data_IF_072939084521
#
_entry.id   IF_072939084521
#
_cell.length_a   1.000
_cell.length_b   1.000
_cell.length_c   1.000
_cell.angle_alpha   90.00
_cell.angle_beta   90.00
_cell.angle_gamma   90.00
#
_symmetry.space_group_name_H-M   'P 1'
#
loop_
_entity.id
_entity.type
_entity.pdbx_description
1 polymer ?
#
# COMPACT_ATOMS: atom_id res chain seq x y z
N UNK A 1 35.80 -5.57 -66.02
CA UNK A 1 35.51 -6.82 -66.01
C UNK A 1 34.46 -7.48 -65.12
N UNK A 2 33.43 -8.25 -65.55
CA UNK A 2 32.97 -8.72 -64.91
C UNK A 2 31.69 -8.31 -64.29
N UNK A 3 30.43 -8.81 -64.18
CA UNK A 3 29.62 -10.19 -64.28
C UNK A 3 29.99 -11.03 -63.17
N UNK A 4 29.10 -11.79 -62.75
CA UNK A 4 27.39 -11.82 -62.74
C UNK A 4 26.64 -12.25 -61.51
N UNK A 5 25.44 -12.73 -61.54
CA UNK A 5 24.52 -13.54 -61.09
C UNK A 5 24.39 -13.86 -59.92
N UNK A 6 23.60 -15.18 -58.81
CA UNK A 6 22.67 -15.94 -59.88
C UNK A 6 21.67 -16.75 -58.52
N UNK A 7 20.62 -16.98 -58.12
CA UNK A 7 19.66 -16.47 -58.73
C UNK A 7 18.39 -16.91 -57.42
N UNK A 8 16.61 -16.96 -57.82
CA UNK A 8 15.90 -17.13 -58.56
C UNK A 8 14.55 -16.97 -57.64
N UNK A 9 13.46 -16.25 -58.74
CA UNK A 9 12.36 -16.34 -58.00
C UNK A 9 11.34 -16.93 -57.97
N UNK A 10 9.80 -17.08 -57.33
CA UNK A 10 8.71 -17.70 -57.86
C UNK A 10 7.50 -17.01 -57.08
N UNK A 11 6.59 -16.02 -58.08
CA UNK A 11 4.96 -15.64 -57.31
C UNK A 11 4.17 -17.33 -57.98
N UNK A 12 2.79 -17.60 -57.69
CA UNK A 12 2.05 -16.53 -57.31
C UNK A 12 1.13 -17.46 -56.55
N UNK A 13 0.13 -17.17 -56.24
CA UNK A 13 -1.27 -16.32 -56.52
C UNK A 13 -2.28 -17.16 -57.29
N UNK A 14 -3.57 -17.79 -57.26
CA UNK A 14 -4.85 -17.27 -56.57
C UNK A 14 -5.91 -18.41 -56.02
N UNK A 15 -7.09 -17.82 -55.32
CA UNK A 15 -8.43 -18.50 -55.72
C UNK A 15 -8.74 -19.66 -56.56
N UNK A 16 -9.33 -20.41 -55.57
CA UNK A 16 -11.27 -20.60 -56.67
C UNK A 16 -12.20 -21.05 -55.57
N UNK A 17 -13.50 -20.82 -55.94
CA UNK A 17 -14.55 -20.88 -54.85
C UNK A 17 -15.58 -22.44 -55.77
N UNK A 18 -16.21 -22.97 -54.65
CA UNK A 18 -17.25 -23.36 -54.10
C UNK A 18 -17.74 -24.93 -54.77
N UNK A 19 -18.73 -25.69 -53.66
CA UNK A 19 -19.46 -27.10 -54.04
C UNK A 19 -20.28 -27.06 -53.19
N UNK A 20 -21.61 -27.48 -53.38
CA UNK A 20 -22.45 -27.74 -52.39
C UNK A 20 -22.83 -29.21 -52.11
N UNK A 21 -23.40 -29.48 -51.05
CA UNK A 21 -23.47 -30.93 -50.69
C UNK A 21 -24.35 -31.03 -49.10
N UNK A 22 -25.70 -31.66 -48.93
CA UNK A 22 -26.20 -31.59 -48.46
C UNK A 22 -26.97 -33.09 -47.85
N UNK A 23 -26.71 -33.46 -46.33
CA UNK A 23 -27.83 -34.32 -45.97
C UNK A 23 -27.17 -35.19 -44.57
N UNK A 24 -27.96 -35.05 -43.58
CA UNK A 24 -28.53 -36.10 -42.65
C UNK A 24 -27.15 -35.54 -41.12
N UNK A 25 -27.24 -35.62 -39.89
CA UNK A 25 -28.81 -36.28 -39.22
C UNK A 25 -28.49 -36.20 -37.44
N UNK A 26 -29.59 -36.15 -36.74
CA UNK A 26 -29.57 -36.11 -35.72
C UNK A 26 -27.99 -36.46 -34.86
N UNK A 27 -28.24 -35.92 -33.34
CA UNK A 27 -28.53 -36.01 -32.11
C UNK A 27 -28.67 -35.00 -31.83
N UNK A 28 -29.07 -34.36 -29.89
CA UNK A 28 -29.25 -33.39 -29.46
C UNK A 28 -29.26 -33.64 -28.25
N UNK A 29 -27.71 -33.67 -27.54
CA UNK A 29 -27.50 -33.58 -26.04
C UNK A 29 -27.99 -32.17 -25.22
N UNK A 30 -28.52 -31.69 -24.10
CA UNK A 30 -29.08 -31.08 -23.69
C UNK A 30 -27.30 -30.50 -22.45
N UNK A 31 -26.91 -29.24 -23.09
CA UNK A 31 -25.25 -28.96 -22.47
C UNK A 31 -26.23 -28.50 -21.07
N UNK A 32 -25.71 -28.82 -19.70
CA UNK A 32 -25.93 -28.64 -18.79
C UNK A 32 -25.84 -26.83 -18.25
N UNK A 33 -26.20 -26.65 -18.00
CA UNK A 33 -25.72 -24.83 -17.46
C UNK A 33 -25.56 -25.15 -16.36
N UNK A 34 -24.31 -25.32 -16.10
CA UNK A 34 -23.85 -25.00 -14.79
C UNK A 34 -23.87 -23.21 -14.79
N UNK A 35 -25.07 -23.26 -13.99
CA UNK A 35 -24.97 -21.93 -13.00
C UNK A 35 -23.97 -21.33 -12.12
N UNK A 36 -22.72 -20.92 -12.69
CA UNK A 36 -22.10 -20.09 -11.62
C UNK A 36 -22.40 -19.11 -11.23
N UNK A 37 -22.80 -19.55 -9.71
CA UNK A 37 -23.99 -18.37 -8.94
C UNK A 37 -22.70 -17.20 -8.83
N UNK A 38 -23.47 -15.84 -9.44
CA UNK A 38 -22.99 -14.76 -9.44
C UNK A 38 -23.43 -14.54 -7.82
N UNK A 39 -22.13 -14.39 -7.13
CA UNK A 39 -21.70 -13.62 -6.07
C UNK A 39 -22.27 -12.23 -6.21
N UNK A 40 -23.65 -11.79 -6.50
CA UNK A 40 -24.01 -10.66 -6.07
C UNK A 40 -23.40 -9.98 -4.42
N UNK A 41 -22.79 -9.07 -4.60
CA UNK A 41 -21.86 -8.13 -3.71
C UNK A 41 -23.18 -7.47 -2.70
N UNK A 42 -23.34 -8.04 -2.08
CA UNK A 42 -24.27 -7.00 -1.40
C UNK A 42 -24.19 -5.52 -1.30
N UNK A 43 -25.24 -4.66 -1.72
CA UNK A 43 -24.83 -3.02 -1.97
C UNK A 43 -24.54 -2.77 -0.99
N UNK A 44 -24.54 -3.11 0.77
CA UNK A 44 -23.90 -2.91 2.19
C UNK A 44 -22.44 -3.04 1.79
N UNK A 45 -21.98 -3.85 1.21
CA UNK A 45 -20.63 -3.64 1.23
C UNK A 45 -19.69 -2.90 0.52
N UNK A 46 -20.11 -2.00 -0.94
CA UNK A 46 -19.73 -1.24 -1.79
C UNK A 46 -20.57 0.22 -1.75
N UNK A 47 -20.02 1.18 -0.67
CA UNK A 47 -20.61 2.39 -0.61
C UNK A 47 -19.58 3.69 -0.80
N UNK A 48 -19.73 4.63 -1.61
CA UNK A 48 -19.40 5.89 -1.75
C UNK A 48 -19.62 6.95 -0.58
N UNK A 49 -18.52 7.76 -0.13
CA UNK A 49 -19.08 8.82 0.84
C UNK A 49 -19.71 10.14 0.34
N UNK A 50 -20.09 9.81 -1.16
CA UNK A 50 -20.93 11.06 -1.66
C UNK A 50 -22.41 10.46 -1.29
N UNK A 51 -22.69 9.13 -1.03
CA UNK A 51 -23.79 8.62 -0.53
C UNK A 51 -24.44 8.98 0.60
N UNK A 52 -23.21 9.45 1.41
CA UNK A 52 -23.55 9.38 2.86
C UNK A 52 -23.32 11.54 3.45
N UNK A 53 -23.22 11.89 2.50
CA UNK A 53 -22.95 13.29 2.28
C UNK A 53 -23.88 14.45 2.53
N UNK A 54 -25.20 13.44 2.64
CA UNK A 54 -26.67 14.50 2.06
C UNK A 54 -27.27 15.09 3.59
N UNK A 55 -26.78 14.34 4.62
CA UNK A 55 -28.28 14.30 5.61
C UNK A 55 -27.70 14.55 7.27
N UNK A 56 -26.10 15.24 7.30
CA UNK A 56 -25.53 14.78 8.66
C UNK A 56 -24.71 16.01 9.14
N UNK A 57 -25.41 17.27 9.18
CA UNK A 57 -24.25 18.43 9.48
C UNK A 57 -24.72 18.74 11.12
N UNK A 58 -24.35 17.54 12.28
CA UNK A 58 -24.24 17.86 13.25
C UNK A 58 -22.63 17.38 13.62
N UNK A 59 -22.55 18.79 14.15
CA UNK A 59 -21.02 18.71 15.27
C UNK A 59 -21.35 18.48 16.10
N UNK A 60 -21.50 17.27 16.62
CA UNK A 60 -21.13 16.43 18.42
C UNK A 60 -20.85 15.32 18.24
N UNK A 61 -20.05 14.90 18.42
CA UNK A 61 -19.54 13.67 19.19
C UNK A 61 -18.09 13.37 19.46
N UNK A 62 -16.90 14.78 19.07
CA UNK A 62 -15.68 14.10 19.67
C UNK A 62 -15.17 14.20 21.14
N UNK A 63 -15.58 14.17 22.02
CA UNK A 63 -15.62 13.94 23.19
C UNK A 63 -15.41 12.62 24.53
N UNK A 64 -14.30 11.84 23.59
CA UNK A 64 -13.81 11.13 24.03
C UNK A 64 -12.22 11.31 23.84
N UNK A 65 -11.29 11.96 24.46
CA UNK A 65 -9.75 12.12 24.44
C UNK A 65 -9.40 10.83 24.34
N UNK A 66 -7.87 10.41 24.21
CA UNK A 66 -7.45 9.01 23.60
C UNK A 66 -6.73 8.31 25.09
N UNK A 67 -7.68 7.52 25.04
CA UNK A 67 -7.30 6.27 25.93
C UNK A 67 -5.82 5.96 25.70
N UNK A 68 -5.05 6.62 26.15
CA UNK A 68 -3.45 6.09 26.77
C UNK A 68 -3.12 5.27 27.40
N UNK A 69 -3.17 4.05 26.99
CA UNK A 69 -2.94 3.11 28.11
C UNK A 69 -1.73 3.18 27.90
N UNK A 70 -1.51 3.22 29.37
CA UNK A 70 -0.42 3.17 29.90
C UNK A 70 0.63 1.54 29.89
N UNK A 71 2.09 1.46 29.36
CA UNK A 71 2.22 0.40 29.46
C UNK A 71 2.17 -0.63 29.70
N UNK A 72 2.55 -0.29 31.30
CA UNK A 72 1.92 -1.21 32.42
C UNK A 72 0.83 -1.86 32.33
N UNK A 73 -0.55 -1.70 31.70
CA UNK A 73 -1.84 -2.06 31.31
C UNK A 73 -1.54 -3.26 29.92
N UNK A 74 -0.80 -2.76 29.64
CA UNK A 74 -0.59 -4.39 28.51
C UNK A 74 0.04 -5.57 29.33
N UNK A 75 -1.05 -6.68 29.27
CA UNK A 75 -0.50 -7.69 29.82
C UNK A 75 0.70 -8.66 29.45
N UNK A 76 1.28 -9.27 30.07
CA UNK A 76 2.43 -10.07 29.21
C UNK A 76 2.38 -10.50 28.09
N UNK A 77 0.79 -11.44 28.37
CA UNK A 77 0.26 -12.20 26.83
C UNK A 77 -0.13 -11.61 25.82
N UNK A 78 0.02 -10.20 25.94
CA UNK A 78 -0.25 -9.09 24.90
C UNK A 78 0.94 -9.14 24.27
N UNK A 79 1.89 -8.40 25.35
CA UNK A 79 3.19 -8.20 24.32
C UNK A 79 4.11 -9.27 23.96
N UNK A 80 4.06 -10.82 24.57
CA UNK A 80 4.64 -11.73 23.78
C UNK A 80 4.12 -12.09 22.57
N UNK A 81 2.54 -11.51 22.31
CA UNK A 81 1.74 -11.50 20.69
C UNK A 81 2.46 -10.53 20.07
N UNK A 82 2.30 -9.28 20.52
CA UNK A 82 2.88 -8.52 20.05
C UNK A 82 4.51 -8.75 19.12
N UNK A 83 5.22 -9.34 19.83
CA UNK A 83 6.49 -9.83 19.63
C UNK A 83 6.80 -10.59 18.54
N UNK A 84 5.96 -11.29 18.79
CA UNK A 84 5.62 -12.58 17.63
C UNK A 84 5.44 -11.71 16.45
N UNK A 85 4.16 -11.22 16.58
CA UNK A 85 3.30 -10.73 15.20
C UNK A 85 4.63 -9.71 14.59
N UNK A 86 5.32 -8.85 15.41
CA UNK A 86 6.43 -7.71 15.06
C UNK A 86 7.63 -8.96 14.51
N UNK A 87 8.37 -10.01 14.84
CA UNK A 87 9.09 -10.85 14.60
C UNK A 87 8.48 -11.22 13.06
N UNK A 88 7.58 -11.75 13.09
CA UNK A 88 7.17 -12.45 11.91
C UNK A 88 6.56 -11.41 10.97
N UNK A 89 6.67 -10.37 11.29
CA UNK A 89 6.44 -9.35 9.70
C UNK A 89 7.40 -8.41 9.43
N UNK A 90 8.74 -8.54 10.37
CA UNK A 90 10.01 -7.95 10.25
C UNK A 90 10.67 -9.59 9.18
N UNK A 91 9.97 -10.78 9.47
CA UNK A 91 10.69 -11.78 8.34
C UNK A 91 10.33 -11.53 7.09
N UNK A 92 8.97 -11.56 7.11
CA UNK A 92 8.02 -11.11 5.93
C UNK A 92 8.70 -10.05 4.93
N UNK A 93 8.79 -8.77 5.96
CA UNK A 93 9.39 -7.51 5.32
C UNK A 93 10.48 -8.29 4.72
N UNK A 94 11.54 -8.48 5.08
CA UNK A 94 12.63 -8.66 4.11
C UNK A 94 12.69 -9.65 3.59
N UNK A 95 11.92 -10.53 3.47
CA UNK A 95 11.52 -11.59 2.24
C UNK A 95 11.46 -10.17 1.19
N UNK A 96 9.80 -9.73 1.02
CA UNK A 96 10.24 -8.75 0.06
C UNK A 96 10.94 -7.72 -0.66
N UNK A 97 11.65 -7.24 0.12
CA UNK A 97 12.66 -6.40 0.17
C UNK A 97 13.75 -7.17 -0.72
N UNK A 98 13.79 -8.51 -0.29
CA UNK A 98 15.14 -9.32 -1.55
C UNK A 98 13.67 -9.34 -2.71
N UNK A 99 12.75 -10.00 -3.16
CA UNK A 99 12.26 -10.10 -4.11
C UNK A 99 11.41 -8.60 -4.81
N UNK A 100 11.83 -7.78 -4.49
CA UNK A 100 11.67 -6.33 -4.92
C UNK A 100 12.80 -6.30 -5.86
N UNK A 101 13.58 -5.98 -4.93
CA UNK A 101 15.46 -6.08 -5.70
C UNK A 101 15.99 -7.04 -6.63
N UNK A 102 15.54 -8.17 -6.64
CA UNK A 102 15.39 -9.12 -7.67
C UNK A 102 14.52 -9.09 -9.33
N UNK A 103 13.79 -8.14 -9.33
CA UNK A 103 12.92 -7.79 -10.16
C UNK A 103 11.86 -8.37 -10.45
N UNK A 104 11.47 -9.39 -9.53
CA UNK A 104 10.36 -10.31 -9.61
C UNK A 104 8.80 -9.39 -9.83
N UNK A 105 9.20 -8.00 -8.79
CA UNK A 105 7.92 -7.37 -9.08
C UNK A 105 7.43 -6.42 -10.26
N UNK A 106 5.81 -6.23 -10.55
CA UNK A 106 5.63 -5.49 -11.75
C UNK A 106 6.21 -3.99 -11.41
N UNK A 107 6.43 -3.42 -12.63
CA UNK A 107 7.13 -1.93 -11.84
C UNK A 107 5.07 -1.45 -12.99
N UNK A 108 5.23 -0.47 -11.59
CA UNK A 108 3.95 0.60 -11.98
C UNK A 108 4.51 1.92 -12.43
N UNK A 109 5.69 2.40 -11.68
CA UNK A 109 6.51 3.56 -12.03
C UNK A 109 8.02 3.27 -12.15
N UNK A 110 8.47 3.53 -13.08
CA UNK A 110 10.12 3.52 -12.96
C UNK A 110 11.00 4.73 -12.51
N UNK A 111 10.54 5.67 -13.09
CA UNK A 111 11.02 6.67 -12.63
C UNK A 111 10.42 7.91 -11.45
N UNK A 112 11.61 8.03 -10.46
CA UNK A 112 11.43 8.20 -9.19
C UNK A 112 9.64 9.23 -8.25
N UNK A 113 8.88 8.73 -7.50
CA UNK A 113 9.49 7.59 -6.78
C UNK A 113 9.36 6.22 -7.88
N UNK A 114 10.08 5.68 -7.83
CA UNK A 114 10.36 3.81 -8.15
C UNK A 114 9.22 3.42 -7.34
N UNK A 115 8.35 2.78 -7.94
CA UNK A 115 6.89 2.46 -7.70
C UNK A 115 6.99 0.52 -8.26
N UNK A 116 6.97 -0.89 -6.92
CA UNK A 116 6.89 -1.91 -7.79
C UNK A 116 5.03 -2.40 -7.04
N UNK A 117 5.06 -3.10 -7.59
CA UNK A 117 3.57 -4.23 -6.83
C UNK A 117 3.76 -5.68 -6.91
N UNK A 118 3.46 -6.65 -6.33
CA UNK A 118 4.13 -7.75 -5.81
C UNK A 118 2.86 -8.52 -6.22
N UNK A 119 2.69 -10.05 -6.41
CA UNK A 119 1.46 -9.95 -6.82
C UNK A 119 0.33 -10.45 -5.84
N UNK A 120 0.64 -10.45 -4.47
CA UNK A 120 0.01 -10.15 -2.86
C UNK A 120 -0.42 -8.79 -2.99
N UNK A 121 -0.45 -8.15 -3.77
CA UNK A 121 -0.52 -6.90 -3.13
C UNK A 121 -0.44 -5.73 -2.92
N UNK A 122 1.10 -6.45 -2.61
CA UNK A 122 2.23 -5.54 -1.22
C UNK A 122 2.92 -4.28 -2.47
N UNK A 123 2.91 -2.98 -2.14
CA UNK A 123 3.79 -2.34 -3.26
C UNK A 123 5.66 -1.55 -2.37
N UNK A 124 6.43 -1.86 -2.94
CA UNK A 124 7.81 -1.30 -2.84
C UNK A 124 7.95 0.48 -3.36
N UNK A 125 8.46 0.92 -2.69
CA UNK A 125 8.06 2.46 -2.89
C UNK A 125 9.95 2.81 -2.88
N UNK A 126 10.93 3.31 -4.20
CA UNK A 126 11.98 3.88 -3.45
C UNK A 126 12.30 5.34 -3.99
N UNK A 127 12.96 5.86 -3.28
CA UNK A 127 13.43 7.50 -3.63
C UNK A 127 14.95 8.10 -3.05
N UNK A 128 15.78 9.16 -3.38
CA UNK A 128 16.77 9.58 -3.08
C UNK A 128 16.33 10.70 -2.44
N UNK A 129 17.20 11.12 -1.27
CA UNK A 129 17.06 12.25 -0.47
C UNK A 129 18.36 12.86 0.06
N UNK A 130 18.54 14.54 -0.05
CA UNK A 130 20.19 14.88 -0.17
C UNK A 130 19.37 15.45 1.54
N UNK A 131 19.21 14.66 2.19
CA UNK A 131 19.63 14.86 3.81
C UNK A 131 20.54 13.76 4.73
N UNK A 132 20.32 13.49 5.94
CA UNK A 132 20.99 12.23 6.75
C UNK A 132 20.08 11.26 6.54
N UNK A 133 19.84 9.97 7.13
CA UNK A 133 19.09 8.81 6.91
C UNK A 133 18.21 8.56 8.45
N UNK A 134 18.98 9.54 9.47
CA UNK A 134 17.86 10.25 10.99
C UNK A 134 17.10 11.12 9.92
N UNK A 135 17.20 12.12 9.39
CA UNK A 135 16.44 13.57 9.32
C UNK A 135 15.61 12.85 8.22
N UNK A 136 15.61 11.51 7.19
CA UNK A 136 14.18 11.05 6.63
C UNK A 136 14.00 10.52 7.74
N UNK A 137 14.49 9.51 8.27
CA UNK A 137 13.36 8.46 9.10
C UNK A 137 12.58 9.48 10.17
N UNK A 138 12.93 10.36 10.74
CA UNK A 138 11.99 11.59 11.88
C UNK A 138 10.56 11.92 11.09
N UNK A 139 11.34 12.56 9.57
CA UNK A 139 10.56 13.37 8.80
C UNK A 139 9.14 12.26 8.01
N UNK A 140 9.84 10.94 7.85
CA UNK A 140 8.84 9.74 7.59
C UNK A 140 7.93 9.43 8.39
N UNK A 141 8.58 9.11 9.75
CA UNK A 141 7.96 7.79 10.70
C UNK A 141 7.30 8.51 12.12
N UNK A 142 7.83 9.68 12.45
CA UNK A 142 7.38 10.62 13.79
C UNK A 142 6.88 11.92 13.11
N UNK A 143 7.18 12.50 12.45
CA UNK A 143 6.58 13.62 12.23
C UNK A 143 5.53 13.74 10.83
N UNK A 144 5.35 12.28 10.48
CA UNK A 144 4.23 12.65 9.23
C UNK A 144 2.83 13.39 8.98
N UNK A 145 2.46 13.82 10.33
CA UNK A 145 1.53 14.87 10.31
C UNK A 145 1.76 16.12 10.11
N UNK A 146 3.06 16.41 10.44
CA UNK A 146 3.28 17.75 9.71
C UNK A 146 3.40 18.03 8.18
N UNK A 147 3.15 17.74 7.43
CA UNK A 147 3.17 17.60 5.99
C UNK A 147 2.36 16.50 5.09
N UNK A 148 2.05 15.22 6.15
CA UNK A 148 0.83 14.05 4.68
C UNK A 148 -0.44 14.57 5.02
N UNK A 149 -0.99 15.51 4.02
CA UNK A 149 -2.01 15.73 3.95
C UNK A 149 -3.03 14.69 3.84
N UNK A 150 -2.60 13.04 3.22
CA UNK A 150 -3.46 12.25 3.41
C UNK A 150 -3.71 11.66 4.75
N UNK A 151 -3.49 11.85 5.28
CA UNK A 151 -4.06 11.82 6.98
C UNK A 151 -4.66 13.30 7.26
N UNK A 152 -5.40 12.54 8.08
CA UNK A 152 -6.69 13.76 9.18
C UNK A 152 -6.08 13.62 10.38
N UNK A 153 -5.98 11.99 11.06
CA UNK A 153 -5.23 11.99 12.39
C UNK A 153 -4.18 11.08 12.11
N UNK A 154 -3.11 11.04 12.85
CA UNK A 154 -1.98 9.79 13.72
C UNK A 154 -1.22 10.24 15.18
N UNK A 155 -1.62 8.92 15.67
CA UNK A 155 -1.07 9.15 17.25
C UNK A 155 -0.26 7.81 17.49
N UNK A 156 0.34 8.19 18.57
CA UNK A 156 0.71 6.78 19.81
C UNK A 156 -0.53 6.87 20.61
N UNK A 157 -0.96 5.56 20.79
CA UNK A 157 -2.13 5.35 21.72
C UNK A 157 -1.53 4.72 22.75
N UNK A 158 -0.32 3.59 22.87
CA UNK A 158 0.05 2.64 23.38
C UNK A 158 1.54 3.35 22.98
N UNK A 159 2.50 2.76 24.49
CA UNK A 159 3.91 2.68 24.26
C UNK A 159 3.95 1.23 25.21
N UNK A 160 4.87 -0.12 24.03
CA UNK A 160 5.16 -1.39 24.91
C UNK A 160 6.18 -1.10 25.48
N UNK A 161 7.23 -0.50 24.79
CA UNK A 161 8.46 -0.36 24.97
C UNK A 161 9.11 0.64 24.33
N UNK A 162 10.53 1.41 24.62
CA UNK A 162 11.16 2.15 24.22
C UNK A 162 11.20 1.97 22.91
N UNK A 163 11.28 1.56 21.93
CA UNK A 163 11.69 0.76 20.51
C UNK A 163 9.88 0.74 20.05
N UNK A 164 9.38 0.33 20.66
CA UNK A 164 8.15 -0.17 20.31
C UNK A 164 6.44 0.45 20.70
N UNK A 165 5.53 0.21 19.94
CA UNK A 165 4.26 1.57 20.39
C UNK A 165 3.12 0.87 19.62
N UNK A 166 1.90 0.84 20.13
CA UNK A 166 0.78 0.82 19.55
C UNK A 166 0.30 2.08 18.53
N UNK A 167 -0.06 2.08 17.29
CA UNK A 167 -0.03 3.35 16.47
C UNK A 167 -1.51 3.58 15.97
N UNK A 168 -2.06 4.76 16.19
CA UNK A 168 -3.61 5.31 15.48
C UNK A 168 -3.37 5.73 14.48
N UNK A 169 -3.63 5.54 13.12
CA UNK A 169 -3.72 6.93 11.94
C UNK A 169 -4.80 6.52 10.91
N UNK A 170 -5.76 7.98 10.52
CA UNK A 170 -6.80 7.38 9.82
C UNK A 170 -6.29 8.84 8.49
N UNK A 171 -6.89 7.61 7.46
CA UNK A 171 -6.31 9.17 5.83
C UNK A 171 -7.67 9.53 5.98
N UNK A 172 -7.23 10.68 5.17
CA UNK A 172 -8.61 11.88 3.84
C UNK A 172 -9.13 10.11 3.26
N UNK A 173 -10.18 11.45 2.96
CA UNK A 173 -11.01 10.35 1.69
C UNK A 173 -9.99 10.70 0.42
N UNK A 174 -10.43 9.81 0.21
CA UNK A 174 -9.56 9.47 -1.36
C UNK A 174 -11.02 9.61 -2.50
N UNK A 175 -9.95 9.92 -4.07
CA UNK A 175 -10.78 10.14 -5.48
C UNK A 175 -12.22 10.93 -4.83
N UNK A 176 -11.87 12.97 -4.66
CA UNK A 176 -12.86 13.04 -3.80
C UNK A 176 -14.54 12.60 -3.48
N UNK A 177 -14.13 11.81 -2.35
CA UNK A 177 -15.12 11.43 -1.78
C UNK A 177 -15.69 10.04 -1.85
N UNK A 178 -15.36 9.83 -3.10
CA UNK A 178 -15.42 7.91 -3.80
C UNK A 178 -15.20 7.24 -3.05
N UNK A 179 -13.59 7.11 -2.27
CA UNK A 179 -13.15 6.64 -1.07
C UNK A 179 -13.34 7.37 -0.09
N UNK A 180 -14.09 6.52 0.85
CA UNK A 180 -13.86 7.33 2.49
C UNK A 180 -12.91 7.08 3.39
N UNK A 181 -12.81 7.73 4.45
CA UNK A 181 -11.42 7.52 5.10
C UNK A 181 -11.22 5.94 5.57
N UNK A 182 -10.09 5.58 6.23
CA UNK A 182 -10.21 4.43 6.50
C UNK A 182 -8.90 4.52 8.08
N UNK A 183 -9.53 4.05 9.17
CA UNK A 183 -8.54 3.95 9.89
C UNK A 183 -7.97 2.59 10.33
N UNK A 184 -6.61 2.87 11.11
CA UNK A 184 -5.77 1.79 11.02
C UNK A 184 -4.86 1.65 12.61
N UNK A 185 -4.88 0.36 13.49
CA UNK A 185 -4.74 0.53 14.66
C UNK A 185 -3.36 -0.79 14.33
N UNK A 186 -2.33 -0.06 14.09
CA UNK A 186 -0.80 -0.92 13.93
C UNK A 186 0.05 -0.89 15.02
N UNK A 187 0.61 -2.38 15.16
CA UNK A 187 1.30 -2.15 16.28
C UNK A 187 3.24 -2.13 15.21
N UNK A 188 4.18 -0.83 15.98
CA UNK A 188 5.12 -0.54 15.20
C UNK A 188 6.28 -0.66 16.08
N UNK A 189 7.48 -1.35 15.24
CA UNK A 189 9.22 -1.24 15.76
C UNK A 189 9.63 -0.27 15.14
N UNK A 190 10.57 0.01 16.16
CA UNK A 190 11.85 1.17 15.31
C UNK A 190 13.20 -0.02 15.89
N UNK A 191 14.03 -0.09 14.31
CA UNK A 191 15.16 -0.34 14.43
C UNK A 191 16.07 0.38 13.97
N UNK A 192 17.78 0.34 14.62
CA UNK A 192 18.77 1.44 13.98
C UNK A 192 19.99 0.32 14.11
N UNK A 193 20.57 0.09 12.72
CA UNK A 193 21.65 -0.67 12.23
C UNK A 193 22.35 0.39 12.40
N UNK A 194 23.62 0.26 13.46
CA UNK A 194 24.37 1.34 12.93
C UNK A 194 25.72 1.42 12.17
N UNK A 195 25.95 0.13 12.11
CA UNK A 195 26.98 -0.79 10.73
C UNK A 195 26.28 0.47 9.39
N UNK A 196 25.41 -0.12 9.13
CA UNK A 196 24.71 0.25 7.60
C UNK A 196 23.94 1.32 7.59
N UNK A 197 24.06 2.32 8.61
CA UNK A 197 23.49 4.02 9.04
C UNK A 197 21.93 3.58 8.45
N UNK A 198 21.52 2.63 8.66
CA UNK A 198 19.99 2.10 8.57
C UNK A 198 18.91 2.34 9.52
N UNK A 199 18.39 2.82 9.46
CA UNK A 199 16.61 3.34 10.47
C UNK A 199 15.85 2.24 9.77
N UNK A 200 14.54 1.41 10.13
CA UNK A 200 13.94 0.39 10.27
C UNK A 200 12.82 0.58 11.06
N UNK A 201 11.57 1.29 10.42
CA UNK A 201 10.12 0.50 11.37
C UNK A 201 9.49 0.21 11.03
N UNK A 202 9.28 -1.08 11.35
CA UNK A 202 8.36 -2.48 10.88
C UNK A 202 6.83 -1.86 11.17
N UNK A 203 5.62 -2.22 10.89
CA UNK A 203 4.59 -1.87 11.50
C UNK A 203 3.55 -2.70 10.74
N UNK A 204 2.25 -3.60 11.45
CA UNK A 204 1.73 -4.40 11.01
C UNK A 204 0.00 -3.80 11.73
N UNK A 205 -1.27 -4.42 11.34
CA UNK A 205 -2.33 -3.84 12.17
C UNK A 205 -2.98 -4.94 13.00
N UNK A 206 -3.18 -4.60 13.99
CA UNK A 206 -3.68 -5.81 14.86
C UNK A 206 -4.94 -5.01 15.39
N UNK A 207 -5.74 -5.95 16.34
CA UNK A 207 -7.19 -5.49 17.25
C UNK A 207 -6.17 -5.40 18.79
N UNK A 208 -7.21 -3.99 18.81
CA UNK A 208 -7.12 -3.23 20.39
C UNK A 208 -8.42 -2.95 20.90
N UNK A 209 -8.42 -3.56 21.46
CA UNK A 209 -10.12 -2.86 22.63
C UNK A 209 -10.32 -1.58 22.97
N UNK A 210 -8.49 -0.70 22.94
CA UNK A 210 -8.48 0.50 23.04
C UNK A 210 -8.72 1.43 21.98
N UNK A 211 -8.89 0.71 20.95
CA UNK A 211 -9.52 1.93 19.61
C UNK A 211 -10.05 0.71 18.71
N UNK A 212 -12.04 0.52 19.26
CA UNK A 212 -12.60 -0.47 18.86
C UNK A 212 -12.86 0.30 17.32
N UNK A 213 -13.79 -0.34 16.79
CA UNK A 213 -14.05 0.11 15.16
C UNK A 213 -15.31 1.41 15.09
N UNK A 214 -15.13 2.49 14.59
CA UNK A 214 -15.99 2.88 14.57
C UNK A 214 -17.48 3.12 14.56
N UNK A 215 -18.18 3.32 15.35
CA UNK A 215 -20.09 2.82 15.70
C UNK A 215 -20.72 3.36 13.96
N UNK A 216 -20.50 4.47 13.96
CA UNK A 216 -21.34 5.08 12.77
C UNK A 216 -21.04 4.88 11.09
N UNK A 217 -20.25 3.45 11.34
CA UNK A 217 -19.71 3.41 9.88
C UNK A 217 -18.97 4.11 8.68
N UNK A 218 -18.84 5.83 9.23
CA UNK A 218 -18.24 6.45 8.28
C UNK A 218 -17.24 6.07 7.99
N UNK A 219 -16.53 5.63 9.18
CA UNK A 219 -15.03 5.49 9.08
C UNK A 219 -14.91 3.90 8.81
N UNK A 220 -13.71 3.53 7.49
CA UNK A 220 -13.63 2.29 7.65
C UNK A 220 -12.43 1.21 8.18
N UNK A 221 -12.52 0.19 8.87
CA UNK A 221 -11.00 -0.18 9.48
C UNK A 221 -10.61 -0.73 8.39
N UNK A 222 -9.37 -0.15 8.06
CA UNK A 222 -8.40 -0.82 7.35
C UNK A 222 -7.86 -1.69 8.19
N UNK A 223 -6.94 -2.91 7.39
CA UNK A 223 -5.49 -3.41 7.77
C UNK A 223 -4.23 -3.81 6.72
N UNK A 224 -3.34 -2.91 7.41
CA UNK A 224 -2.12 -2.87 7.49
C UNK A 224 -1.49 -4.56 7.58
N UNK A 225 -1.07 -5.09 6.37
CA UNK A 225 -0.13 -6.20 6.30
C UNK A 225 1.33 -6.03 6.93
N UNK A 226 2.35 -6.83 7.32
CA UNK A 226 4.07 -6.45 7.06
C UNK A 226 4.18 -5.63 6.32
N UNK A 227 4.42 -4.42 6.75
CA UNK A 227 4.53 -3.34 5.91
C UNK A 227 6.40 -2.89 6.90
N UNK A 228 7.19 -1.86 6.51
CA UNK A 228 8.19 -0.88 6.67
C UNK A 228 8.56 0.17 6.07
N UNK A 229 9.00 1.30 6.29
CA UNK A 229 9.70 2.13 6.32
C UNK A 229 11.21 1.80 6.67
N UNK A 230 12.12 2.45 5.46
CA UNK A 230 13.61 2.38 6.01
C UNK A 230 14.28 3.46 5.56
N UNK A 231 15.09 4.15 5.76
CA UNK A 231 15.76 5.34 5.72
C UNK A 231 17.34 5.01 5.66
N UNK A 232 18.03 4.65 4.57
CA UNK A 232 19.23 4.14 4.63
C UNK A 232 20.10 5.09 4.19
N UNK A 233 21.50 5.28 4.70
CA UNK A 233 22.34 6.09 4.35
C UNK A 233 23.42 6.09 3.50
N UNK A 234 23.90 6.63 2.55
CA UNK A 234 25.22 6.26 2.18
C UNK A 234 26.31 7.29 2.47
N UNK A 235 27.12 6.62 3.29
CA UNK A 235 28.62 6.95 3.92
C UNK A 235 29.21 7.68 3.26
N UNK A 236 28.91 7.22 1.43
CA UNK A 236 30.38 7.59 0.66
C UNK A 236 29.36 9.16 -0.22
N UNK A 237 28.15 9.05 -0.01
CA UNK A 237 27.88 10.21 -1.05
C UNK A 237 26.93 11.69 0.45
N UNK A 238 26.72 11.20 1.04
CA UNK A 238 25.92 12.17 2.37
C UNK A 238 24.52 11.74 2.15
N UNK A 239 24.08 11.29 1.10
CA UNK A 239 22.73 11.32 0.31
C UNK A 239 21.53 9.95 1.68
N UNK A 240 20.90 10.16 1.31
CA UNK A 240 20.22 8.95 1.81
C UNK A 240 18.80 8.16 0.75
N UNK A 241 18.82 6.74 1.03
CA UNK A 241 17.93 6.27 0.11
C UNK A 241 16.51 5.94 1.02
N UNK A 242 15.29 6.55 0.77
CA UNK A 242 13.94 6.07 1.00
C UNK A 242 13.27 4.40 0.53
N UNK A 243 13.18 3.12 1.10
CA UNK A 243 12.51 1.89 0.79
C UNK A 243 11.28 1.77 1.88
N UNK A 244 10.21 1.85 1.19
CA UNK A 244 9.07 1.19 1.68
C UNK A 244 8.49 0.72 1.28
N UNK A 245 8.22 -0.23 2.45
CA UNK A 245 7.22 -1.77 1.68
C UNK A 245 5.77 -1.59 2.15
N UNK A 246 4.81 -1.71 1.52
CA UNK A 246 3.50 -0.92 2.08
C UNK A 246 2.60 -2.45 1.37
N UNK A 247 1.69 -3.24 2.90
CA UNK A 247 0.43 -4.14 2.65
C UNK A 247 -0.38 -3.50 3.13
N UNK A 248 -1.01 -2.96 2.53
CA UNK A 248 -2.61 -2.54 2.65
C UNK A 248 -3.61 -3.01 2.22
N UNK A 249 -4.68 -3.11 2.98
CA UNK A 249 -6.02 -3.50 2.79
C UNK A 249 -7.21 -2.46 3.31
N UNK A 250 -8.01 -1.90 1.98
CA UNK A 250 -8.82 -0.86 2.05
C UNK A 250 -10.28 -1.56 2.74
N UNK A 251 -10.44 -2.89 2.51
CA UNK A 251 -12.27 -3.03 2.80
C UNK A 251 -13.27 -2.66 1.53
N UNK A 252 -13.94 -2.47 2.04
CA UNK A 252 -15.74 -2.42 1.33
C UNK A 252 -15.48 -2.02 -0.35
N UNK A 253 -15.30 -3.72 -0.78
CA UNK A 253 -15.65 -4.17 -2.07
C UNK A 253 -14.74 -3.37 -3.19
N UNK A 254 -13.83 -2.79 -2.63
CA UNK A 254 -13.30 -1.94 -3.75
C UNK A 254 -12.52 -2.46 -4.98
N UNK A 255 -12.83 -2.26 -6.08
CA UNK A 255 -12.17 -2.97 -7.51
C UNK A 255 -10.51 -2.58 -7.33
N UNK A 256 -9.75 -3.94 -7.57
CA UNK A 256 -8.45 -3.91 -7.59
C UNK A 256 -7.91 -2.78 -8.47
N UNK A 257 -8.68 -2.82 -9.72
CA UNK A 257 -7.90 -1.46 -10.23
C UNK A 257 -7.68 0.14 -10.19
N UNK A 258 -9.07 0.23 -9.37
CA UNK A 258 -8.92 1.53 -8.55
C UNK A 258 -8.11 1.35 -7.41
N UNK A 259 -7.72 0.71 -6.48
CA UNK A 259 -7.05 0.36 -5.50
C UNK A 259 -5.58 0.87 -5.92
N UNK A 260 -5.47 0.27 -6.83
CA UNK A 260 -3.80 -0.29 -8.09
C UNK A 260 -3.63 1.51 -7.94
N UNK A 261 -4.64 1.46 -8.83
CA UNK A 261 -4.39 3.51 -8.77
C UNK A 261 -4.02 4.46 -7.85
N UNK A 262 -5.36 4.25 -7.18
CA UNK A 262 -5.49 5.56 -6.06
C UNK A 262 -4.17 5.07 -5.36
N UNK A 263 -3.57 3.64 -4.76
CA UNK A 263 -1.92 3.56 -4.18
C UNK A 263 -1.17 4.07 -4.74
N UNK A 264 -1.15 3.72 -6.24
CA UNK A 264 0.36 4.75 -7.06
C UNK A 264 0.17 6.21 -6.81
N UNK A 265 -1.24 6.70 -6.96
CA UNK A 265 -0.99 8.07 -6.52
C UNK A 265 -0.65 8.50 -5.16
N UNK A 266 -1.16 7.68 -4.42
CA UNK A 266 -0.66 8.14 -3.09
C UNK A 266 0.78 7.76 -2.91
N UNK A 267 1.20 6.84 -3.19
CA UNK A 267 2.93 6.87 -3.21
C UNK A 267 3.72 8.14 -3.70
N UNK A 268 3.25 8.40 -5.06
CA UNK A 268 3.83 9.69 -5.62
C UNK A 268 3.73 10.83 -4.73
N UNK A 269 2.75 11.31 -4.38
CA UNK A 269 2.49 12.39 -3.62
C UNK A 269 3.12 12.33 -2.44
N UNK A 270 2.90 11.05 -1.69
CA UNK A 270 3.56 10.99 -0.23
C UNK A 270 5.05 11.58 -0.74
N UNK A 271 5.66 10.77 -1.31
CA UNK A 271 7.52 10.99 -1.57
C UNK A 271 7.28 12.53 -1.76
N UNK A 272 6.69 13.12 -2.72
CA UNK A 272 6.81 14.65 -2.95
C UNK A 272 6.81 15.76 -1.75
N UNK A 273 5.22 15.29 -1.12
CA UNK A 273 5.39 16.09 0.33
C UNK A 273 6.93 15.81 1.42
N UNK A 274 6.84 14.74 1.32
CA UNK A 274 8.13 14.40 2.20
C UNK A 274 9.15 15.48 1.79
N UNK A 275 9.95 14.80 0.65
CA UNK A 275 10.64 15.65 -0.47
C UNK A 275 10.48 17.85 0.01
N UNK A 276 9.17 18.33 0.00
CA UNK A 276 8.85 19.27 0.18
C UNK A 276 8.94 19.88 1.95
N UNK A 277 8.76 19.03 2.39
CA UNK A 277 9.40 19.03 4.38
C UNK A 277 10.70 19.36 4.65
N UNK A 278 11.38 18.42 4.41
CA UNK A 278 12.97 17.67 4.22
C UNK A 278 13.30 19.35 3.33
N UNK A 279 13.12 19.50 2.45
CA UNK A 279 13.82 20.75 2.03
C UNK A 279 13.21 22.17 2.74
N UNK A 280 11.80 22.50 3.29
CA UNK A 280 11.50 23.43 3.89
C UNK A 280 12.49 23.59 5.24
N UNK A 281 12.59 22.02 6.05
CA UNK A 281 13.47 22.43 7.04
C UNK A 281 15.04 22.58 6.55
N UNK A 282 15.78 22.54 6.01
CA UNK A 282 16.67 22.84 5.65
C UNK A 282 16.95 23.76 5.31
N UNK A 283 16.37 24.93 4.60
CA UNK A 283 16.03 26.19 4.07
C UNK A 283 15.73 27.09 5.43
N UNK A 284 15.24 26.30 6.20
CA UNK A 284 15.04 27.05 8.08
C UNK A 284 16.36 26.88 8.33
N UNK A 285 16.92 26.29 8.30
CA UNK A 285 18.53 25.90 9.30
C UNK A 285 19.88 26.71 8.44
N UNK A 286 19.83 27.54 7.93
CA UNK A 286 20.49 27.95 6.98
C UNK A 286 20.92 29.50 6.67
#
# INVERSE_FOLDING_TARGET
>A
MSLAGEHSDSYSSNDDLGAVAVRGGTHREPRQNHTVASRYISDDEFRSAMEFSSEDEAHTGFAQGPLRLRGSQISKELRDAYEKILRDAWEKVESQLRQARLGEWKVLKANEPIVLQAPDSSYFIRSEFSCSPQVLFEAAWRDVLRWNSQLVEARVIATIDPVTDLYYSMSAPALKGYVSSRDFVDVRRVHFDSAIQTYTGVFVSVESQACPVHANKKIVRGTNGPSCIRAIGDATTGKCTLEWIMRTDLKGGLPKRLVQSSMLTYFIEHVARLREYIERQSAAAS
#
